data_IF_636893338295
#
_entry.id   IF_636893338295
#
_cell.length_a   1.000
_cell.length_b   1.000
_cell.length_c   1.000
_cell.angle_alpha   90.00
_cell.angle_beta   90.00
_cell.angle_gamma   90.00
#
_symmetry.space_group_name_H-M   'P 1'
#
loop_
_entity.id
_entity.type
_entity.pdbx_description
1 polymer ?
#
# COMPACT_ATOMS: atom_id res chain seq x y z
N UNK A 1 1.39 -20.22 -2.46
CA UNK A 1 1.73 -20.42 -4.03
C UNK A 1 1.82 -19.49 -4.94
N UNK A 2 0.23 -18.67 -4.82
CA UNK A 2 -0.23 -17.79 -5.13
C UNK A 2 0.85 -16.56 -5.63
N UNK A 3 1.02 -15.89 -4.27
CA UNK A 3 1.87 -14.61 -3.72
C UNK A 3 3.68 -15.17 -4.07
N UNK A 4 3.61 -15.94 -3.64
CA UNK A 4 5.37 -16.64 -4.29
C UNK A 4 5.51 -16.88 -5.35
N UNK A 5 4.19 -17.11 -6.32
CA UNK A 5 4.52 -17.14 -8.00
C UNK A 5 4.75 -15.56 -8.67
N UNK A 6 3.88 -14.88 -7.94
CA UNK A 6 4.03 -13.36 -8.12
C UNK A 6 5.50 -12.71 -7.70
N UNK A 7 6.72 -13.51 -7.25
CA UNK A 7 7.73 -12.74 -6.96
C UNK A 7 7.82 -12.64 -5.39
N UNK A 8 6.96 -12.97 -4.44
CA UNK A 8 6.68 -11.74 -3.44
C UNK A 8 7.91 -13.05 -1.91
N UNK A 9 8.88 -12.87 -1.69
CA UNK A 9 9.34 -13.73 -0.94
C UNK A 9 8.75 -14.47 0.77
N UNK A 10 9.27 -15.47 0.24
CA UNK A 10 8.74 -16.37 1.46
C UNK A 10 8.12 -16.21 2.94
N UNK A 11 9.23 -15.56 3.61
CA UNK A 11 9.56 -15.17 4.72
C UNK A 11 8.62 -13.85 5.01
N UNK A 12 8.45 -13.25 3.72
CA UNK A 12 7.82 -11.76 4.06
C UNK A 12 5.97 -12.64 3.93
N UNK A 13 5.78 -13.38 3.17
CA UNK A 13 4.37 -14.34 3.30
C UNK A 13 3.80 -14.99 4.51
N UNK A 14 5.12 -15.35 5.07
CA UNK A 14 4.93 -16.02 6.04
C UNK A 14 4.54 -15.56 7.23
N UNK A 15 4.92 -13.99 7.38
CA UNK A 15 4.76 -12.88 8.41
C UNK A 15 3.41 -12.43 8.39
N UNK A 16 3.20 -12.32 7.40
CA UNK A 16 1.92 -11.76 6.71
C UNK A 16 0.80 -12.64 7.11
N UNK A 17 0.57 -14.03 7.12
CA UNK A 17 0.30 -15.25 7.29
C UNK A 17 0.58 -15.35 8.71
N UNK A 18 1.23 -15.52 9.57
CA UNK A 18 1.47 -15.59 11.10
C UNK A 18 0.53 -13.98 12.15
N UNK A 19 0.26 -12.84 11.09
CA UNK A 19 -0.08 -11.61 12.06
C UNK A 19 -1.47 -11.34 11.01
N UNK A 20 -1.74 -12.85 10.30
CA UNK A 20 -3.40 -12.14 9.93
C UNK A 20 -3.13 -10.81 9.02
N UNK A 21 -2.75 -10.70 8.75
CA UNK A 21 -2.44 -9.86 7.54
C UNK A 21 -2.98 -10.24 5.87
N UNK A 22 -2.85 -11.42 5.52
CA UNK A 22 -2.96 -11.95 4.32
C UNK A 22 -3.81 -13.33 4.91
N UNK A 23 -4.82 -13.76 4.59
CA UNK A 23 -5.47 -14.65 4.58
C UNK A 23 -5.85 -15.64 3.25
N UNK A 24 -6.47 -17.00 3.55
CA UNK A 24 -6.89 -17.35 1.87
C UNK A 24 -8.97 -17.63 2.23
N UNK A 25 -9.51 -17.17 1.32
CA UNK A 25 -11.27 -16.94 0.96
C UNK A 25 -11.77 -18.41 1.11
N UNK A 26 -12.71 -18.59 1.48
CA UNK A 26 -13.23 -19.72 0.89
C UNK A 26 -14.67 -19.66 0.38
N UNK A 27 -15.06 -20.00 -0.84
CA UNK A 27 -14.83 -21.27 -1.48
C UNK A 27 -13.92 -21.08 -2.97
N UNK A 28 -13.66 -19.81 -2.77
CA UNK A 28 -12.92 -18.98 -4.25
C UNK A 28 -11.39 -18.93 -4.23
N UNK A 29 -10.61 -19.41 -3.09
CA UNK A 29 -9.34 -19.20 -2.76
C UNK A 29 -8.47 -18.29 -3.22
N UNK A 30 -9.15 -17.05 -3.06
CA UNK A 30 -8.87 -15.72 -2.79
C UNK A 30 -7.46 -15.38 -1.85
N UNK A 31 -6.46 -14.66 -2.32
CA UNK A 31 -5.78 -14.31 -1.40
C UNK A 31 -6.44 -12.59 -0.89
N UNK A 32 -6.69 -12.89 0.42
CA UNK A 32 -7.35 -11.29 0.68
C UNK A 32 -6.18 -10.80 1.81
N UNK A 33 -6.46 -9.39 1.67
CA UNK A 33 -4.99 -8.69 2.21
C UNK A 33 -6.00 -7.73 3.76
N UNK A 34 -5.79 -7.66 4.73
CA UNK A 34 -6.84 -7.36 5.59
C UNK A 34 -6.08 -5.91 6.44
N UNK A 35 -6.83 -4.74 6.39
CA UNK A 35 -6.48 -3.73 7.19
C UNK A 35 -7.00 -3.89 8.71
N UNK A 36 -6.31 -3.44 9.92
CA UNK A 36 -6.98 -3.19 11.18
C UNK A 36 -6.75 -1.75 11.94
N UNK A 37 -7.57 -1.70 12.50
CA UNK A 37 -7.48 -0.35 13.05
C UNK A 37 -6.90 -0.39 14.73
N UNK A 38 -6.58 0.87 15.52
CA UNK A 38 -6.09 0.44 16.91
C UNK A 38 -6.05 -0.55 17.33
N UNK A 39 -7.66 -0.82 18.03
CA UNK A 39 -7.77 -1.79 18.59
C UNK A 39 -7.68 -3.29 18.37
N UNK A 40 -7.23 -4.08 16.52
CA UNK A 40 -6.93 -4.62 16.15
C UNK A 40 -7.48 -5.47 15.94
N UNK A 41 -8.98 -4.91 15.57
CA UNK A 41 -10.39 -4.92 14.62
C UNK A 41 -9.79 -5.05 13.28
N UNK A 42 -10.42 -5.78 12.28
CA UNK A 42 -10.23 -5.98 10.82
C UNK A 42 -11.19 -4.84 10.43
N UNK A 43 -11.12 -3.86 10.03
CA UNK A 43 -11.56 -3.08 9.51
C UNK A 43 -11.66 -2.88 7.35
N UNK A 44 -10.39 -3.41 6.93
CA UNK A 44 -10.65 -3.27 5.65
C UNK A 44 -10.04 -4.72 5.42
N UNK A 45 -10.72 -5.02 4.23
CA UNK A 45 -10.36 -6.19 3.39
C UNK A 45 -10.30 -6.36 1.39
N UNK A 46 -9.44 -6.24 1.11
CA UNK A 46 -9.22 -6.22 -0.11
C UNK A 46 -8.99 -7.90 -0.50
N UNK A 47 -9.62 -8.70 -1.69
CA UNK A 47 -9.16 -9.97 -2.49
C UNK A 47 -8.82 -9.87 -3.68
N UNK A 48 -7.88 -10.50 -4.15
CA UNK A 48 -7.52 -11.13 -5.43
C UNK A 48 -7.42 -12.24 -5.86
N UNK A 49 -8.55 -12.84 -6.84
CA UNK A 49 -8.43 -14.04 -7.46
C UNK A 49 -6.92 -14.65 -7.76
N UNK A 50 -6.79 -16.01 -7.23
CA UNK A 50 -5.67 -16.68 -7.66
C UNK A 50 -5.43 -16.98 -9.05
N UNK A 51 -6.63 -17.35 -9.66
CA UNK A 51 -6.58 -18.11 -11.01
C UNK A 51 -6.37 -16.85 -12.07
N UNK A 52 -6.40 -17.79 -13.11
CA UNK A 52 -6.18 -16.65 -14.45
C UNK A 52 -7.39 -15.64 -14.50
N UNK A 53 -8.35 -15.03 -13.50
CA UNK A 53 -9.82 -14.50 -14.11
C UNK A 53 -8.89 -12.79 -13.52
N UNK A 54 -8.42 -12.56 -13.08
CA UNK A 54 -7.77 -11.34 -12.68
C UNK A 54 -8.88 -10.68 -11.99
N UNK A 55 -9.93 -11.44 -11.34
CA UNK A 55 -10.64 -10.32 -10.25
C UNK A 55 -10.26 -10.07 -8.82
N UNK A 56 -10.98 -8.66 -8.55
CA UNK A 56 -10.11 -8.03 -7.64
C UNK A 56 -11.28 -7.05 -7.29
N UNK A 57 -10.79 -6.72 -6.04
CA UNK A 57 -11.85 -5.71 -5.29
C UNK A 57 -11.58 -5.61 -4.38
N UNK A 58 -12.55 -4.60 -3.21
CA UNK A 58 -12.64 -4.39 -1.82
C UNK A 58 -13.75 -5.39 -1.63
N UNK A 59 -14.04 -5.49 -0.08
CA UNK A 59 -14.66 -6.19 0.61
C UNK A 59 -15.99 -5.33 0.77
N UNK A 60 -17.38 -5.79 0.89
CA UNK A 60 -18.52 -4.71 1.46
C UNK A 60 -18.27 -4.45 2.92
N UNK A 61 -18.27 -3.25 3.07
CA UNK A 61 -17.60 -2.59 4.72
C UNK A 61 -16.74 -2.11 4.68
N UNK A 62 -15.83 -2.48 3.68
CA UNK A 62 -14.32 -1.93 4.02
C UNK A 62 -14.06 -0.48 3.98
N UNK A 63 -13.29 -0.20 5.48
CA UNK A 63 -13.06 1.28 4.91
C UNK A 63 -11.52 1.04 5.09
N UNK A 64 -11.43 2.78 3.66
CA UNK A 64 -9.91 2.25 3.13
C UNK A 64 -8.89 2.93 3.76
N UNK A 65 -9.47 3.96 5.17
CA UNK A 65 -8.57 4.46 5.83
C UNK A 65 -7.74 3.17 6.88
N UNK A 66 -7.97 2.24 6.68
CA UNK A 66 -7.33 1.18 7.15
C UNK A 66 -6.66 0.22 6.29
N UNK A 67 -6.42 0.51 5.51
CA UNK A 67 -5.59 -0.32 4.12
C UNK A 67 -5.00 -1.12 4.25
N UNK A 68 -4.40 -2.27 3.57
CA UNK A 68 -3.23 -3.16 4.21
C UNK A 68 -2.01 -2.63 4.24
N UNK A 69 -1.08 -2.80 5.16
CA UNK A 69 0.04 -1.98 5.21
C UNK A 69 1.16 -3.05 6.26
N UNK A 70 2.41 -2.51 6.00
CA UNK A 70 3.20 -3.08 6.89
C UNK A 70 4.40 -2.22 7.73
N UNK A 71 3.77 -1.60 8.60
CA UNK A 71 4.34 -0.35 9.75
C UNK A 71 5.15 -0.73 10.81
N UNK A 72 6.52 0.09 11.05
CA UNK A 72 7.46 0.16 11.64
C UNK A 72 6.65 1.60 12.48
N UNK A 73 7.04 1.82 13.67
CA UNK A 73 7.03 3.07 14.02
C UNK A 73 8.04 4.09 14.57
N UNK A 74 7.92 5.32 14.53
CA UNK A 74 9.12 6.77 14.15
C UNK A 74 9.57 6.54 13.24
N UNK A 75 9.99 6.43 12.36
CA UNK A 75 10.19 6.24 10.78
C UNK A 75 10.37 7.60 10.48
N UNK A 76 9.79 8.45 10.75
CA UNK A 76 10.42 10.08 10.16
C UNK A 76 9.53 9.83 9.13
N UNK A 77 8.96 8.82 8.31
CA UNK A 77 9.11 8.56 6.54
C UNK A 77 8.09 7.43 6.42
N UNK A 78 6.97 7.69 5.29
CA UNK A 78 6.09 6.43 4.75
C UNK A 78 6.07 6.08 3.37
N UNK A 79 6.20 5.12 3.35
CA UNK A 79 5.79 4.75 1.45
C UNK A 79 4.46 4.02 0.93
N UNK A 80 4.40 4.90 0.00
CA UNK A 80 2.38 4.71 -0.32
C UNK A 80 3.17 3.86 -2.06
N UNK A 81 1.77 2.60 -2.08
CA UNK A 81 1.72 1.89 -2.97
C UNK A 81 0.48 1.63 -3.39
N UNK A 82 0.05 1.74 -4.60
CA UNK A 82 -1.57 1.81 -5.37
C UNK A 82 -2.18 0.08 -4.55
N UNK A 83 -1.55 -0.62 -4.24
CA UNK A 83 -2.30 -2.19 -3.63
C UNK A 83 -1.09 -2.88 -2.69
N UNK A 84 -1.28 -3.94 -2.28
CA UNK A 84 -1.15 -4.65 -1.67
C UNK A 84 -0.05 -5.51 -1.98
N UNK A 85 0.08 -6.06 -3.14
CA UNK A 85 0.88 -6.91 -3.83
C UNK A 85 2.34 -6.01 -4.19
N UNK A 86 1.66 -4.66 -4.90
CA UNK A 86 3.15 -3.55 -4.98
C UNK A 86 4.36 -3.35 -3.60
N UNK A 87 3.62 -3.15 -2.60
CA UNK A 87 4.13 -3.00 -1.24
C UNK A 87 4.64 -4.39 -1.14
N UNK A 88 4.50 -5.37 -1.17
CA UNK A 88 5.09 -6.62 -0.94
C UNK A 88 6.09 -7.07 -1.86
N UNK A 89 5.75 -6.34 -2.85
CA UNK A 89 7.23 -6.62 -4.13
C UNK A 89 8.43 -5.47 -3.35
N UNK A 90 7.94 -4.65 -3.43
CA UNK A 90 8.81 -3.31 -2.82
C UNK A 90 9.43 -3.94 -1.47
N UNK A 91 8.61 -4.69 -0.49
CA UNK A 91 9.39 -5.11 0.71
C UNK A 91 10.28 -6.64 0.30
N UNK A 92 9.95 -7.12 -0.27
CA UNK A 92 11.32 -7.97 -1.16
C UNK A 92 12.16 -7.90 -1.76
N UNK A 93 11.89 -6.22 -2.31
CA UNK A 93 13.28 -5.73 -2.71
C UNK A 93 14.51 -5.58 -2.03
N UNK A 94 13.61 -5.06 -0.70
CA UNK A 94 14.34 -4.24 0.29
C UNK A 94 15.00 -4.98 0.74
N UNK A 95 14.63 -6.89 1.45
CA UNK A 95 15.15 -7.63 1.37
C UNK A 95 16.09 -8.31 0.73
N UNK A 96 15.97 -8.20 -0.77
CA UNK A 96 17.15 -8.79 -1.37
C UNK A 96 18.67 -7.58 -1.67
N UNK A 97 18.04 -6.15 -1.48
CA UNK A 97 19.16 -5.48 -1.25
C UNK A 97 19.79 -5.36 0.07
N UNK A 98 18.90 -6.62 0.85
CA UNK A 98 19.79 -6.41 2.44
C UNK A 98 19.64 -5.41 3.65
N UNK A 99 18.36 -4.69 2.98
CA UNK A 99 17.15 -4.16 4.15
C UNK A 99 16.89 -4.49 4.87
N UNK A 100 16.38 -3.99 6.33
CA UNK A 100 15.57 -4.87 6.52
C UNK A 100 13.63 -4.06 6.69
N UNK A 101 13.27 -4.35 5.98
CA UNK A 101 11.78 -4.38 5.67
C UNK A 101 10.90 -4.00 6.32
N UNK A 102 11.09 -5.06 7.55
CA UNK A 102 10.35 -4.27 9.02
C UNK A 102 10.91 -3.71 9.71
N UNK A 103 11.80 -2.39 9.10
CA UNK A 103 11.59 -1.17 9.67
C UNK A 103 10.95 -0.30 9.52
N UNK A 104 10.46 -0.22 7.33
CA UNK A 104 9.85 0.59 6.86
C UNK A 104 8.62 0.45 6.99
N UNK A 105 7.72 2.04 6.95
CA UNK A 105 6.18 2.11 6.91
C UNK A 105 6.05 2.54 5.66
N UNK A 106 4.86 0.88 5.45
CA UNK A 106 4.78 0.73 3.82
C UNK A 106 3.48 0.70 4.22
N UNK A 107 2.26 1.32 3.02
CA UNK A 107 0.94 1.67 3.38
C UNK A 107 0.23 1.49 1.58
N UNK A 108 -0.62 0.59 1.78
CA UNK A 108 -1.20 0.39 0.62
C UNK A 108 -2.74 1.86 0.18
N UNK A 109 -2.66 2.51 -0.74
CA UNK A 109 -3.63 3.46 -0.96
C UNK A 109 -5.13 2.87 -1.25
N UNK A 110 -4.86 1.44 -1.43
CA UNK A 110 -6.69 0.40 -1.14
C UNK A 110 -6.84 1.05 -3.12
N UNK A 111 -6.14 1.03 -3.94
CA UNK A 111 -6.18 1.24 -5.35
C UNK A 111 -5.97 2.66 -5.72
N UNK A 112 -6.03 2.67 -6.83
CA UNK A 112 -5.48 4.06 -8.10
C UNK A 112 -6.06 5.24 -7.98
N UNK A 113 -5.15 6.08 -6.79
CA UNK A 113 -5.82 7.33 -6.78
C UNK A 113 -6.13 8.21 -7.82
N UNK A 114 -7.51 8.97 -7.75
CA UNK A 114 -7.64 9.58 -9.10
C UNK A 114 -7.93 11.84 -8.46
N UNK A 115 -6.78 12.31 -8.50
CA UNK A 115 -7.04 13.28 -8.13
C UNK A 115 -7.97 13.99 -9.14
N UNK A 116 -8.51 15.14 -8.86
CA UNK A 116 -9.47 16.08 -9.66
C UNK A 116 -8.90 16.74 -10.91
N UNK A 117 -10.04 17.35 -11.58
CA UNK A 117 -9.23 18.15 -12.85
C UNK A 117 -8.39 19.20 -12.40
N UNK A 118 -8.73 19.95 -11.56
CA UNK A 118 -7.89 21.07 -11.00
C UNK A 118 -6.72 20.51 -10.01
N UNK A 119 -5.68 20.30 -10.02
CA UNK A 119 -5.06 19.34 -9.18
C UNK A 119 -5.07 19.99 -8.38
N UNK A 120 -5.12 21.50 -7.45
CA UNK A 120 -4.80 21.86 -6.20
C UNK A 120 -6.10 21.75 -5.42
N UNK A 121 -6.94 21.12 -5.81
CA UNK A 121 -8.87 20.69 -5.63
C UNK A 121 -8.79 19.17 -4.92
N UNK A 122 -7.33 19.10 -5.66
CA UNK A 122 -7.81 17.19 -4.63
C UNK A 122 -7.05 16.92 -3.24
N UNK A 123 -7.92 15.84 -3.04
CA UNK A 123 -8.07 15.89 -1.39
C UNK A 123 -6.67 14.75 -1.38
N UNK A 124 -5.85 15.00 0.17
CA UNK A 124 -4.97 13.68 0.55
C UNK A 124 -5.92 12.40 0.16
N UNK A 125 -5.77 11.04 -0.24
CA UNK A 125 -5.80 9.70 -0.03
C UNK A 125 -6.28 9.91 1.79
N UNK A 126 -7.76 9.24 2.20
CA UNK A 126 -7.83 8.82 3.33
C UNK A 126 -7.23 8.47 4.22
N UNK A 127 -6.75 7.05 3.53
CA UNK A 127 -5.38 6.47 4.07
C UNK A 127 -4.16 6.99 4.58
N UNK A 128 -3.59 8.16 3.92
CA UNK A 128 -2.42 8.93 3.71
C UNK A 128 -2.83 10.40 5.24
N UNK A 129 -4.27 10.66 4.55
CA UNK A 129 -5.02 11.84 5.62
C UNK A 129 -4.86 11.15 7.05
N UNK A 130 -5.16 10.08 7.21
CA UNK A 130 -5.39 9.32 8.78
C UNK A 130 -4.06 8.91 9.31
N UNK A 131 -3.13 8.45 8.73
CA UNK A 131 -1.76 8.00 8.95
C UNK A 131 -1.02 9.66 9.45
N UNK A 132 -1.02 10.47 8.51
CA UNK A 132 -0.42 12.11 8.95
C UNK A 132 -0.74 12.77 10.30
N UNK A 133 -2.36 12.23 10.16
CA UNK A 133 -3.39 12.47 11.58
C UNK A 133 -2.69 11.86 12.69
N UNK A 134 -2.37 10.86 12.65
CA UNK A 134 -1.68 9.84 13.91
C UNK A 134 -0.35 9.86 14.03
N UNK A 135 0.60 9.76 13.12
CA UNK A 135 1.68 10.03 13.08
C UNK A 135 2.25 11.21 12.59
N UNK A 136 2.74 11.86 14.02
CA UNK A 136 2.79 13.25 13.82
C UNK A 136 4.92 13.50 13.63
N UNK A 137 5.18 12.33 13.98
CA UNK A 137 6.85 12.07 13.15
C UNK A 137 7.05 12.24 11.81
N UNK A 138 6.01 12.13 10.92
CA UNK A 138 6.36 11.56 9.59
C UNK A 138 6.73 13.17 8.94
N UNK A 139 7.58 13.47 7.99
CA UNK A 139 8.23 14.41 7.36
C UNK A 139 8.43 13.95 5.92
N UNK A 140 8.65 13.01 5.87
CA UNK A 140 9.22 12.14 4.36
C UNK A 140 7.99 11.06 3.55
N UNK A 141 7.49 11.51 2.62
CA UNK A 141 6.43 11.01 1.33
C UNK A 141 6.88 10.12 0.53
N UNK A 142 7.20 9.16 0.12
CA UNK A 142 7.67 8.28 -1.38
C UNK A 142 6.47 7.19 -1.87
N UNK A 143 6.53 8.29 -2.63
CA UNK A 143 5.75 7.57 -3.91
C UNK A 143 6.42 6.57 -4.73
N UNK A 144 5.38 5.20 -4.51
CA UNK A 144 5.86 4.09 -4.94
C UNK A 144 4.75 3.66 -6.19
N UNK A 145 3.85 4.78 -6.76
CA UNK A 145 2.70 4.83 -8.23
C UNK A 145 3.41 4.15 -9.51
N UNK A 146 2.20 3.54 -9.82
CA UNK A 146 2.59 2.70 -11.04
C UNK A 146 3.26 3.69 -12.02
N UNK A 147 4.19 3.63 -12.81
CA UNK A 147 4.68 4.23 -13.89
C UNK A 147 4.05 4.21 -15.18
N UNK A 148 2.96 4.60 -15.30
CA UNK A 148 1.55 4.58 -15.78
C UNK A 148 0.91 5.93 -16.20
N UNK A 149 0.26 6.01 -16.94
CA UNK A 149 -0.21 7.71 -17.50
C UNK A 149 -1.21 8.17 -15.61
N UNK A 150 -1.89 6.84 -15.12
CA UNK A 150 -2.71 7.23 -14.34
C UNK A 150 -2.17 7.68 -12.93
N UNK A 151 -0.78 6.36 -12.65
CA UNK A 151 0.16 6.86 -11.44
C UNK A 151 0.96 8.17 -11.65
N UNK A 152 1.51 8.41 -13.13
CA UNK A 152 2.12 10.19 -12.73
C UNK A 152 1.08 10.54 -12.65
N UNK A 153 -0.39 10.79 -13.15
CA UNK A 153 -1.02 11.83 -12.60
C UNK A 153 -1.43 12.24 -11.26
N UNK A 154 -1.70 10.83 -10.63
CA UNK A 154 -1.61 10.40 -9.22
C UNK A 154 -0.22 11.18 -8.62
N UNK A 155 0.98 11.00 -8.27
CA UNK A 155 2.32 11.74 -8.23
C UNK A 155 2.39 12.63 -8.57
N UNK A 156 1.61 13.11 -9.56
CA UNK A 156 1.94 14.89 -9.65
C UNK A 156 0.78 15.98 -8.75
N UNK A 157 -0.09 15.10 -8.78
CA UNK A 157 -1.36 15.47 -7.90
C UNK A 157 -0.81 15.60 -6.18
N UNK A 158 -0.21 14.31 -5.85
CA UNK A 158 0.14 14.39 -4.43
C UNK A 158 1.32 14.98 -4.00
N UNK A 159 2.13 15.50 -5.17
CA UNK A 159 3.39 15.95 -5.00
C UNK A 159 3.27 17.77 -4.56
N UNK A 160 1.95 18.19 -5.29
CA UNK A 160 1.39 19.65 -5.77
C UNK A 160 0.55 20.08 -4.23
N UNK A 161 -0.01 18.56 -3.49
CA UNK A 161 -0.61 19.16 -2.62
C UNK A 161 -0.28 19.21 -1.31
N UNK A 162 0.82 17.96 -1.13
CA UNK A 162 1.60 17.88 0.08
C UNK A 162 3.30 18.61 0.23
N UNK A 163 3.70 19.21 -0.17
CA UNK A 163 5.51 19.73 -0.66
C UNK A 163 5.06 20.99 0.14
N UNK A 164 3.85 21.44 0.55
CA UNK A 164 4.07 22.59 1.65
C UNK A 164 4.30 22.09 2.98
N UNK A 165 4.26 21.04 3.29
CA UNK A 165 4.42 20.57 4.51
C UNK A 165 4.95 19.25 4.70
N UNK A 166 5.58 18.43 3.60
CA UNK A 166 5.97 17.14 3.42
C UNK A 166 7.11 17.40 2.19
N UNK A 167 8.40 16.29 2.69
CA UNK A 167 9.03 16.42 1.38
C UNK A 167 8.45 15.07 0.80
N UNK A 168 8.22 15.16 -0.25
CA UNK A 168 7.57 14.50 -1.14
C UNK A 168 8.86 13.78 -2.42
N UNK A 169 8.92 12.75 -2.13
CA UNK A 169 10.05 11.82 -3.15
C UNK A 169 8.73 10.83 -4.26
N UNK A 170 9.26 11.04 -5.81
CA UNK A 170 8.83 10.34 -6.93
C UNK A 170 9.65 9.11 -6.96
N UNK A 171 9.31 7.90 -6.26
CA UNK A 171 10.17 6.84 -6.52
C UNK A 171 9.47 5.37 -7.41
N UNK A 172 8.73 5.78 -8.50
CA UNK A 172 8.22 4.78 -9.40
C UNK A 172 9.01 3.54 -9.42
N UNK A 173 8.32 2.08 -9.73
CA UNK A 173 9.35 1.02 -10.10
C UNK A 173 9.61 1.16 -11.56
N UNK A 174 10.95 0.75 -11.66
CA UNK A 174 11.41 0.71 -12.77
C UNK A 174 10.96 0.24 -14.21
N UNK A 175 10.57 -0.81 -13.93
CA UNK A 175 9.95 -1.57 -14.90
C UNK A 175 8.07 -1.42 -14.88
N UNK A 176 7.48 -0.91 -16.10
CA UNK A 176 6.12 -0.59 -16.02
C UNK A 176 5.60 -2.39 -15.93
N UNK A 177 4.48 -2.15 -15.63
CA UNK A 177 4.13 -3.61 -15.56
C UNK A 177 3.25 -4.18 -16.77
#
# INVERSE_FOLDING_TARGET
DYLFGRGIDFEIINYCLEQELIIESLPYHNAVFIGYDENKEPKYAAYRATNQSRIMGDCTGSKKQYSFRLTAENTGEVHLFECAIDLLSYATLMKLEGKDWRQLNLVSLAGVYSPKQKIEDSKVPVTLGRLLEKDKTIRRIVLHLDNDIAGRKATKALQTILSDKYEVVDDPPQYGK
#
